data_IF_334990921192
#
_entry.id   IF_334990921192
#
_cell.length_a   1.000
_cell.length_b   1.000
_cell.length_c   1.000
_cell.angle_alpha   90.00
_cell.angle_beta   90.00
_cell.angle_gamma   90.00
#
_symmetry.space_group_name_H-M   'P 1'
#
loop_
_entity.id
_entity.type
_entity.pdbx_description
1 polymer ?
#
# COMPACT_ATOMS: atom_id res chain seq x y z
N UNK A 1 -25.97 13.26 -16.59
CA UNK A 1 -26.77 13.65 -15.12
C UNK A 1 -25.46 13.13 -14.42
N UNK A 2 -24.80 13.71 -13.81
CA UNK A 2 -23.38 13.29 -13.39
C UNK A 2 -22.97 13.32 -11.61
N UNK A 3 -23.57 14.31 -11.06
CA UNK A 3 -23.79 14.26 -9.48
C UNK A 3 -23.85 13.43 -8.90
N UNK A 4 -25.22 12.74 -9.34
CA UNK A 4 -25.84 11.54 -8.29
C UNK A 4 -24.68 9.99 -9.03
N UNK A 5 -24.03 10.11 -10.12
CA UNK A 5 -23.36 8.98 -10.54
C UNK A 5 -22.17 9.16 -9.38
N UNK A 6 -21.59 10.74 -9.70
CA UNK A 6 -20.04 10.96 -8.51
C UNK A 6 -20.44 10.39 -7.22
N UNK A 7 -21.95 11.19 -6.53
CA UNK A 7 -21.94 10.38 -4.99
C UNK A 7 -21.72 8.93 -4.98
N UNK A 8 -22.55 8.49 -5.86
CA UNK A 8 -22.42 6.84 -5.83
C UNK A 8 -20.98 6.37 -5.76
N UNK A 9 -20.36 7.21 -6.61
CA UNK A 9 -18.73 6.33 -6.57
C UNK A 9 -17.79 6.78 -5.26
N UNK A 10 -18.51 7.90 -4.78
CA UNK A 10 -17.57 8.09 -3.41
C UNK A 10 -18.23 7.16 -2.57
N UNK A 11 -19.40 6.80 -2.73
CA UNK A 11 -19.83 5.66 -1.52
C UNK A 11 -19.25 4.97 -1.66
N UNK A 12 -19.21 3.64 -2.99
CA UNK A 12 -18.49 3.10 -3.04
C UNK A 12 -17.33 2.67 -2.50
N UNK A 13 -16.54 3.88 -2.74
CA UNK A 13 -15.11 4.16 -2.21
C UNK A 13 -14.97 3.80 -0.80
N UNK A 14 -16.12 4.80 -0.14
CA UNK A 14 -15.62 4.67 1.14
C UNK A 14 -16.05 3.47 1.65
N UNK A 15 -16.91 2.59 1.42
CA UNK A 15 -17.26 1.32 1.31
C UNK A 15 -15.44 0.59 1.22
N UNK A 16 -15.31 0.37 0.30
CA UNK A 16 -13.67 -0.28 -0.17
C UNK A 16 -12.75 0.35 0.97
N UNK A 17 -13.02 1.37 1.46
CA UNK A 17 -12.08 1.95 2.47
C UNK A 17 -12.44 1.69 4.05
N UNK A 18 -13.20 1.25 4.30
CA UNK A 18 -14.13 0.32 5.39
C UNK A 18 -13.85 -1.09 5.59
N UNK A 19 -13.49 -2.08 4.71
CA UNK A 19 -13.11 -3.07 4.48
C UNK A 19 -11.70 -3.08 4.46
N UNK A 20 -11.19 -2.27 3.51
CA UNK A 20 -9.62 -2.05 4.24
C UNK A 20 -9.40 -1.87 5.77
N UNK A 21 -10.23 -1.04 6.06
CA UNK A 21 -9.43 -0.79 7.59
C UNK A 21 -9.91 -1.72 8.74
N UNK A 22 -11.08 -2.25 7.81
CA UNK A 22 -11.55 -4.04 8.89
C UNK A 22 -10.27 -4.93 8.81
N UNK A 23 -9.68 -5.06 7.69
CA UNK A 23 -8.33 -6.02 7.13
C UNK A 23 -7.05 -5.94 8.17
N UNK A 24 -6.90 -4.34 7.82
CA UNK A 24 -5.84 -3.61 8.45
C UNK A 24 -5.62 -3.55 9.86
N UNK A 25 -6.90 -3.76 10.70
CA UNK A 25 -7.18 -3.46 11.56
C UNK A 25 -6.78 -4.99 12.64
N UNK A 26 -7.21 -5.80 11.61
CA UNK A 26 -6.75 -7.71 12.38
C UNK A 26 -5.38 -7.80 11.94
N UNK A 27 -4.96 -7.51 10.63
CA UNK A 27 -3.43 -8.11 10.64
C UNK A 27 -2.29 -7.26 10.87
N UNK A 28 -2.65 -5.86 10.89
CA UNK A 28 -1.16 -5.22 10.46
C UNK A 28 -1.58 -3.66 11.80
N UNK A 29 -2.47 -4.23 12.39
CA UNK A 29 -2.55 -2.72 14.08
C UNK A 29 -1.87 -2.52 14.60
N UNK A 30 -0.42 -3.31 15.06
CA UNK A 30 0.64 -3.27 15.65
C UNK A 30 1.71 -2.69 14.74
N UNK A 31 1.50 -1.99 13.48
CA UNK A 31 2.17 -1.00 12.62
C UNK A 31 1.68 0.46 12.93
N UNK A 32 0.33 0.44 13.65
CA UNK A 32 0.05 2.12 13.85
C UNK A 32 0.06 2.38 14.81
N UNK A 33 1.44 2.98 15.16
CA UNK A 33 1.80 3.72 16.23
C UNK A 33 1.76 5.72 15.96
N UNK A 34 1.37 5.81 16.81
CA UNK A 34 0.85 7.77 17.06
C UNK A 34 -0.17 7.96 16.85
N UNK A 35 -0.34 9.01 15.74
CA UNK A 35 -1.63 10.12 15.44
C UNK A 35 -1.73 9.59 13.75
N UNK A 36 -1.46 8.73 13.17
CA UNK A 36 -1.95 8.12 12.41
C UNK A 36 -3.05 6.89 12.54
N UNK A 37 -3.99 7.38 12.01
CA UNK A 37 -5.44 6.29 12.43
C UNK A 37 -5.49 5.03 10.97
N UNK A 38 -5.97 4.23 11.24
CA UNK A 38 -6.48 3.30 10.55
C UNK A 38 -7.00 3.30 9.31
N UNK A 39 -8.14 4.39 9.68
CA UNK A 39 -9.29 4.91 8.71
C UNK A 39 -8.40 5.94 7.37
N UNK A 40 -7.76 6.62 8.43
CA UNK A 40 -6.60 7.66 7.20
C UNK A 40 -6.05 6.76 6.18
N UNK A 41 -5.56 6.06 6.64
CA UNK A 41 -4.14 4.89 5.41
C UNK A 41 -5.74 3.87 4.88
N UNK A 42 -6.61 3.40 5.13
CA UNK A 42 -7.50 3.06 4.09
C UNK A 42 -8.11 3.71 3.54
N UNK A 43 -8.57 4.83 3.43
CA UNK A 43 -9.21 5.84 2.59
C UNK A 43 -7.80 6.50 2.03
N UNK A 44 -6.61 6.38 1.97
CA UNK A 44 -5.82 7.05 1.27
C UNK A 44 -5.45 5.42 0.26
N UNK A 45 -5.67 3.98 1.02
CA UNK A 45 -5.37 3.08 -0.01
C UNK A 45 -6.40 2.90 -1.55
N UNK A 46 -7.73 3.19 -0.33
CA UNK A 46 -8.48 3.46 -1.27
C UNK A 46 -8.74 4.54 -2.37
N UNK A 47 -8.31 5.45 -2.12
CA UNK A 47 -8.27 6.60 -2.87
C UNK A 47 -7.31 5.96 -4.12
N UNK A 48 -5.78 5.35 -3.72
CA UNK A 48 -4.73 5.31 -4.85
C UNK A 48 -5.27 3.78 -5.71
N UNK A 49 -6.02 3.06 -5.07
CA UNK A 49 -6.36 1.57 -5.90
C UNK A 49 -7.82 1.48 -6.31
N UNK A 50 -8.75 2.40 -6.26
CA UNK A 50 -10.07 1.74 -6.46
C UNK A 50 -10.34 2.51 -8.15
N UNK A 51 -10.89 1.49 -8.80
CA UNK A 51 -11.05 1.80 -10.41
C UNK A 51 -12.51 1.35 -10.89
N UNK A 52 -13.02 1.82 -9.73
CA UNK A 52 -14.74 1.71 -10.08
C UNK A 52 -14.87 0.30 -10.21
N UNK A 53 -14.61 -0.36 -8.86
CA UNK A 53 -15.16 -1.79 -8.55
C UNK A 53 -16.57 -2.44 -8.83
N UNK A 54 -16.90 -3.47 -9.11
CA UNK A 54 -18.45 -4.13 -9.43
C UNK A 54 -18.94 -4.32 -8.08
N UNK A 55 -19.98 -4.17 -7.63
CA UNK A 55 -20.50 -4.40 -6.73
C UNK A 55 -20.63 -6.03 -5.88
N UNK A 56 -20.69 -7.06 -6.56
CA UNK A 56 -20.01 -8.22 -6.26
C UNK A 56 -18.35 -8.27 -5.47
N UNK A 57 -17.58 -7.67 -6.23
CA UNK A 57 -15.94 -6.92 -4.98
C UNK A 57 -16.69 -6.78 -3.77
N UNK A 58 -17.28 -5.38 -3.99
CA UNK A 58 -17.30 -5.03 -2.59
C UNK A 58 -18.78 -5.42 -1.68
N UNK A 59 -19.10 -6.59 -2.27
CA UNK A 59 -19.63 -8.19 -1.00
C UNK A 59 -18.46 -8.72 -0.19
N UNK A 60 -17.66 -9.18 -1.29
CA UNK A 60 -16.70 -10.11 -0.97
C UNK A 60 -15.74 -9.51 0.11
N UNK A 61 -14.83 -10.76 0.74
CA UNK A 61 -14.36 -10.59 1.79
C UNK A 61 -13.06 -10.46 1.60
N UNK A 62 -12.13 -9.63 1.40
CA UNK A 62 -10.87 -9.03 1.16
C UNK A 62 -9.89 -9.96 2.20
N UNK A 63 -9.22 -10.99 1.70
CA UNK A 63 -8.25 -12.18 1.89
C UNK A 63 -6.56 -11.34 1.51
N UNK A 64 -5.85 -11.73 1.93
CA UNK A 64 -4.40 -11.51 1.78
C UNK A 64 -3.59 -11.49 0.69
N UNK A 65 -4.32 -12.20 -0.43
CA UNK A 65 -4.10 -11.93 -1.74
C UNK A 65 -4.61 -10.98 -2.35
N UNK A 66 -5.88 -10.34 -2.14
CA UNK A 66 -6.50 -9.38 -2.99
C UNK A 66 -5.95 -7.78 -1.84
N UNK A 67 -5.46 -7.88 -1.09
CA UNK A 67 -4.53 -6.82 0.18
C UNK A 67 -3.24 -6.92 -0.55
N UNK A 68 -2.57 -7.54 -1.17
CA UNK A 68 -1.42 -7.92 -1.79
C UNK A 68 -1.48 -6.90 -2.72
N UNK A 69 -1.98 -7.32 -4.06
CA UNK A 69 -2.99 -6.88 -5.15
C UNK A 69 -2.76 -4.97 -5.01
N UNK A 70 -4.26 -4.96 -4.21
CA UNK A 70 -4.48 -3.43 -3.60
C UNK A 70 -2.69 -2.56 -3.26
N UNK A 71 -2.07 -3.27 -2.07
CA UNK A 71 -0.82 -2.99 -1.86
C UNK A 71 -0.28 -2.77 -2.82
N UNK A 72 0.25 -3.57 -3.73
CA UNK A 72 1.26 -3.41 -4.72
C UNK A 72 0.41 -2.12 -5.45
N UNK A 73 -0.32 -1.84 -6.31
CA UNK A 73 -0.79 -0.66 -6.87
C UNK A 73 -0.37 0.98 -5.94
N UNK A 74 -0.63 0.80 -4.86
CA UNK A 74 -0.19 1.98 -3.86
C UNK A 74 1.40 2.35 -4.23
N UNK A 75 1.71 0.91 -3.66
CA UNK A 75 3.49 0.72 -3.35
C UNK A 75 4.00 1.65 -4.78
N UNK A 76 3.30 0.80 -5.98
CA UNK A 76 4.22 1.45 -7.35
C UNK A 76 4.22 2.58 -7.62
N UNK A 77 3.18 3.73 -6.92
CA UNK A 77 2.98 5.06 -6.68
C UNK A 77 3.66 5.59 -6.15
N UNK A 78 3.94 5.41 -4.68
CA UNK A 78 4.66 5.88 -3.74
C UNK A 78 5.80 5.64 -4.03
N UNK A 79 6.42 4.80 -4.73
CA UNK A 79 8.00 4.78 -4.55
C UNK A 79 7.98 4.88 -5.96
N UNK A 80 7.53 6.24 -6.75
CA UNK A 80 8.01 6.77 -7.98
C UNK A 80 8.02 7.90 -7.36
N UNK A 81 7.19 8.46 -6.09
CA UNK A 81 6.92 9.70 -5.32
C UNK A 81 8.09 9.75 -4.92
N UNK A 82 9.08 8.59 -4.32
CA UNK A 82 9.65 8.97 -3.01
C UNK A 82 11.32 8.99 -3.85
N UNK A 83 11.14 8.23 -5.16
CA UNK A 83 12.35 8.77 -6.06
C UNK A 83 12.77 9.87 -6.31
N UNK A 84 11.09 10.66 -6.93
CA UNK A 84 11.04 11.75 -7.91
C UNK A 84 11.54 12.79 -7.04
N UNK A 85 10.26 12.80 -5.42
CA UNK A 85 10.31 14.17 -4.74
C UNK A 85 10.91 13.80 -2.90
N UNK A 86 11.27 12.62 -2.99
CA UNK A 86 11.44 12.31 -1.37
C UNK A 86 10.82 12.82 -0.22
N UNK A 87 9.45 12.82 -0.70
CA UNK A 87 8.27 13.84 0.00
C UNK A 87 7.33 13.03 0.38
N UNK A 88 7.48 11.45 1.10
CA UNK A 88 6.31 10.41 1.24
C UNK A 88 5.89 11.34 2.84
N UNK A 89 4.80 11.41 3.16
CA UNK A 89 3.78 11.42 4.53
C UNK A 89 4.69 10.51 5.42
N UNK A 90 3.61 10.23 6.37
CA UNK A 90 3.40 9.79 7.33
C UNK A 90 2.65 8.37 7.55
N UNK A 91 1.36 8.32 6.33
CA UNK A 91 0.44 7.55 6.08
C UNK A 91 1.26 6.66 5.02
N UNK A 92 2.15 7.37 4.02
CA UNK A 92 2.49 6.87 2.86
C UNK A 92 3.56 6.06 3.30
N UNK A 93 4.52 6.39 3.90
CA UNK A 93 5.26 5.63 5.07
C UNK A 93 4.65 3.88 5.46
N UNK A 94 4.02 4.15 6.31
CA UNK A 94 3.23 3.43 7.28
C UNK A 94 2.30 1.96 5.80
N UNK A 95 2.07 2.70 4.43
CA UNK A 95 2.04 1.89 3.21
C UNK A 95 2.72 1.20 2.66
N UNK A 96 3.69 1.73 2.75
CA UNK A 96 5.04 0.88 2.43
C UNK A 96 5.46 0.03 3.08
N UNK A 97 5.09 -0.10 4.16
CA UNK A 97 5.78 -0.92 5.71
C UNK A 97 4.25 -2.07 5.47
N UNK A 98 3.30 -1.70 5.29
CA UNK A 98 2.30 -2.48 5.06
C UNK A 98 2.39 -3.63 3.96
N UNK A 99 2.94 -3.03 3.07
CA UNK A 99 2.97 -3.75 1.63
C UNK A 99 4.18 -4.28 1.45
N UNK A 100 5.38 -3.92 2.24
CA UNK A 100 6.29 -5.08 2.49
C UNK A 100 6.05 -6.24 3.34
N UNK A 101 5.32 -5.89 4.52
CA UNK A 101 4.15 -7.36 5.26
C UNK A 101 4.05 -8.19 4.61
N UNK A 102 2.68 -7.69 3.71
CA UNK A 102 2.08 -8.91 2.99
C UNK A 102 3.05 -9.25 1.81
N UNK A 103 3.76 -8.75 1.47
CA UNK A 103 4.76 -8.89 0.80
C UNK A 103 5.79 -10.66 1.09
N UNK A 104 6.14 -10.15 2.98
CA UNK A 104 6.44 -11.04 3.50
C UNK A 104 6.05 -12.61 3.87
N UNK A 105 4.44 -12.65 3.39
CA UNK A 105 3.50 -13.83 3.72
C UNK A 105 3.70 -14.94 2.83
N UNK A 106 3.08 -16.11 3.28
CA UNK A 106 3.27 -17.02 1.93
C UNK A 106 1.72 -17.10 1.87
N UNK A 107 1.40 -17.29 0.22
CA UNK A 107 0.51 -17.15 -0.54
C UNK A 107 0.46 -18.86 -0.65
N UNK A 108 -0.56 -19.76 -0.13
CA UNK A 108 -1.02 -21.13 -0.41
C UNK A 108 -1.69 -20.85 -2.09
N UNK A 109 -1.19 -22.62 -2.47
CA UNK A 109 -1.07 -22.46 -3.82
C UNK A 109 -2.32 -23.32 -4.16
N UNK A 110 -3.34 -23.07 -3.50
CA UNK A 110 -5.10 -24.01 -4.04
C UNK A 110 -5.61 -22.71 -4.82
N UNK A 111 -5.26 -21.66 -5.14
CA UNK A 111 -6.19 -20.86 -6.30
C UNK A 111 -4.95 -20.85 -7.55
N UNK A 112 -5.54 -21.38 -8.93
CA UNK A 112 -5.49 -21.98 -10.08
C UNK A 112 -3.84 -21.92 -10.30
N UNK A 113 -3.13 -22.41 -11.09
CA UNK A 113 -1.53 -22.00 -11.23
C UNK A 113 -1.28 -20.93 -11.96
N UNK A 114 -2.26 -19.73 -12.44
CA UNK A 114 -1.91 -18.55 -12.85
C UNK A 114 -1.91 -17.52 -11.81
N UNK A 115 -2.83 -17.66 -10.51
CA UNK A 115 -2.86 -16.45 -9.58
C UNK A 115 -1.08 -16.31 -8.78
N UNK A 116 -0.83 -17.54 -8.62
CA UNK A 116 0.31 -18.03 -7.12
C UNK A 116 1.90 -16.91 -7.85
N UNK A 117 1.64 -17.19 -9.39
CA UNK A 117 3.22 -16.60 -10.23
C UNK A 117 3.21 -15.13 -10.05
N UNK A 118 1.96 -14.43 -10.13
CA UNK A 118 1.45 -12.98 -10.27
C UNK A 118 2.12 -12.63 -8.76
N UNK A 119 0.98 -13.00 -7.69
CA UNK A 119 1.56 -12.96 -6.48
C UNK A 119 3.02 -12.81 -6.24
N UNK A 120 3.43 -14.04 -6.47
CA UNK A 120 4.94 -14.27 -6.29
C UNK A 120 5.71 -12.60 -7.29
N UNK A 121 5.75 -12.77 -7.95
CA UNK A 121 6.09 -11.59 -8.58
C UNK A 121 6.01 -10.37 -8.49
N UNK A 122 4.76 -9.76 -7.55
CA UNK A 122 4.24 -8.69 -6.37
C UNK A 122 5.41 -8.42 -5.21
N UNK A 123 5.65 -9.84 -4.57
CA UNK A 123 6.39 -10.02 -3.47
C UNK A 123 7.57 -9.92 -3.64
N UNK A 124 8.51 -10.28 -5.23
CA UNK A 124 9.64 -10.01 -5.29
C UNK A 124 10.17 -8.47 -6.03
N UNK A 125 9.24 -7.48 -6.79
CA UNK A 125 9.13 -6.49 -6.72
C UNK A 125 8.84 -5.49 -5.36
N UNK A 126 8.05 -5.60 -4.87
CA UNK A 126 7.83 -5.20 -3.54
C UNK A 126 9.88 -5.16 -2.65
N UNK A 127 9.77 -6.58 -2.49
CA UNK A 127 11.01 -6.51 -1.86
C UNK A 127 12.37 -5.97 -2.47
N UNK A 128 12.81 -6.24 -3.61
CA UNK A 128 14.03 -5.70 -4.52
C UNK A 128 14.35 -4.15 -4.36
N UNK A 129 12.69 -3.41 -4.55
CA UNK A 129 12.23 -1.95 -4.63
C UNK A 129 12.44 -0.85 -3.31
N UNK A 130 11.89 -2.32 -2.10
CA UNK A 130 11.99 -1.63 -0.48
C UNK A 130 13.41 -1.96 0.01
N UNK A 131 15.27 -3.39 -0.87
CA UNK A 131 16.02 -2.89 -0.55
C UNK A 131 16.69 -1.36 -1.18
N UNK A 132 16.12 -1.15 -2.59
CA UNK A 132 16.85 0.08 -3.21
C UNK A 132 16.52 1.28 -2.54
N UNK A 133 15.57 1.06 -1.93
CA UNK A 133 15.35 3.03 -1.36
C UNK A 133 15.59 2.90 0.04
N UNK A 134 15.85 1.58 0.97
CA UNK A 134 16.96 1.55 2.30
C UNK A 134 18.50 2.50 1.46
N UNK A 135 18.75 1.62 0.88
CA UNK A 135 20.00 1.79 0.10
C UNK A 135 19.84 3.34 -0.39
N UNK A 136 19.25 4.40 -1.19
CA UNK A 136 18.87 5.21 -1.38
C UNK A 136 18.95 6.50 -0.64
N UNK A 137 18.08 5.80 1.07
CA UNK A 137 17.73 6.87 2.08
C UNK A 137 19.48 6.91 2.85
N UNK A 138 20.17 5.36 2.93
CA UNK A 138 21.38 5.17 3.52
C UNK A 138 22.60 6.12 2.76
N UNK A 139 22.58 6.52 1.77
CA UNK A 139 23.51 6.80 0.45
C UNK A 139 23.20 8.58 1.03
N UNK A 140 22.16 8.85 1.15
CA UNK A 140 21.68 10.12 1.57
C UNK A 140 21.63 10.98 2.92
N UNK A 141 21.63 10.11 3.73
CA UNK A 141 22.17 10.19 5.21
C UNK A 141 23.47 10.49 5.30
N UNK A 142 24.69 9.54 4.37
CA UNK A 142 25.82 9.72 4.69
C UNK A 142 26.23 11.23 4.17
N UNK A 143 25.61 11.49 2.83
CA UNK A 143 26.48 12.59 2.20
C UNK A 143 25.97 13.92 3.15
N UNK A 144 24.79 13.95 3.79
CA UNK A 144 24.88 15.24 4.80
C UNK A 144 25.29 15.22 5.78
N UNK A 145 25.45 13.62 6.48
CA UNK A 145 26.64 14.21 7.20
C UNK A 145 28.39 14.55 7.23
N UNK A 146 28.61 13.77 5.44
CA UNK A 146 30.07 14.10 5.48
C UNK A 146 29.86 15.96 4.85
N UNK A 147 29.22 16.67 4.99
CA UNK A 147 28.82 18.19 4.34
C UNK A 147 29.09 18.76 5.45
N UNK A 148 28.38 18.00 7.07
CA UNK A 148 27.98 18.86 8.14
C UNK A 148 29.30 18.93 9.11
N UNK A 149 30.32 18.15 8.41
CA UNK A 149 31.78 18.03 9.01
C UNK A 149 33.03 18.35 8.44
N UNK A 150 32.89 19.57 7.89
CA UNK A 150 33.84 20.37 6.77
C UNK A 150 33.73 22.25 7.30
N UNK A 151 32.54 22.58 7.84
CA UNK A 151 32.12 23.64 8.76
C UNK A 151 32.83 23.67 10.03
#
# INVERSE_FOLDING_TARGET
MNFIRSVGEQWKKSEFAEKIASVLETEVRHLFCGATNIMAVANLIAAMSYYGLDDEFLEESLDDAHMLIILFDCFRLLVVKQIEHDKLNQAEHLIIQIAKHYASKTYASETELGYTAELKLFQEHISALCQKLEKLQSLRRSQYRSMGRNI
#
